data_IF_045661029415
#
_entry.id   IF_045661029415
#
_cell.length_a   1.000
_cell.length_b   1.000
_cell.length_c   1.000
_cell.angle_alpha   90.00
_cell.angle_beta   90.00
_cell.angle_gamma   90.00
#
_symmetry.space_group_name_H-M   'P 1'
#
loop_
_entity.id
_entity.type
_entity.pdbx_description
1 polymer ?
#
# COMPACT_ATOMS: atom_id res chain seq x y z
N UNK A 1 28.12 3.39 -22.99
CA UNK A 1 26.87 1.95 -23.11
C UNK A 1 25.74 2.68 -23.17
N UNK A 2 24.91 3.01 -24.43
CA UNK A 2 24.09 3.94 -24.51
C UNK A 2 22.30 3.30 -23.66
N UNK A 3 21.65 4.19 -23.12
CA UNK A 3 20.72 3.42 -22.12
C UNK A 3 18.96 3.19 -22.93
N UNK A 4 19.33 1.80 -23.17
CA UNK A 4 18.62 1.09 -24.28
C UNK A 4 17.45 0.65 -23.20
N UNK A 5 16.95 1.64 -22.45
CA UNK A 5 15.87 1.08 -20.97
C UNK A 5 14.47 0.65 -21.46
N UNK A 6 14.59 1.62 -22.37
CA UNK A 6 13.29 1.65 -23.11
C UNK A 6 12.66 1.89 -25.01
N UNK A 7 13.54 1.08 -25.07
CA UNK A 7 13.79 0.86 -26.60
C UNK A 7 12.33 -0.09 -27.24
N UNK A 8 11.92 -0.80 -26.41
CA UNK A 8 10.41 -0.87 -26.95
C UNK A 8 8.66 -0.49 -26.44
N UNK A 9 9.29 0.75 -25.94
CA UNK A 9 7.63 1.99 -25.68
C UNK A 9 8.03 2.78 -26.28
N UNK A 10 6.83 3.22 -27.65
CA UNK A 10 7.05 4.43 -27.80
C UNK A 10 6.46 5.48 -26.80
N UNK A 11 7.42 6.65 -26.96
CA UNK A 11 7.15 7.77 -25.80
C UNK A 11 5.48 8.13 -25.63
N UNK A 12 5.13 7.73 -24.83
CA UNK A 12 3.83 8.42 -24.00
C UNK A 12 3.67 9.45 -23.29
N UNK A 13 3.36 10.76 -23.65
CA UNK A 13 3.51 12.08 -22.85
C UNK A 13 2.64 11.69 -21.58
N UNK A 14 1.01 11.16 -21.41
CA UNK A 14 0.57 10.79 -20.15
C UNK A 14 1.10 10.08 -19.38
N UNK A 15 1.64 8.64 -19.71
CA UNK A 15 3.10 7.86 -18.79
C UNK A 15 3.52 8.75 -18.03
N UNK A 16 4.17 9.31 -18.56
CA UNK A 16 5.70 10.48 -18.23
C UNK A 16 4.62 10.86 -17.15
N UNK A 17 3.90 11.95 -17.44
CA UNK A 17 3.53 12.86 -17.15
C UNK A 17 2.32 12.14 -15.55
N UNK A 18 1.86 11.08 -15.50
CA UNK A 18 1.10 10.27 -14.83
C UNK A 18 2.36 9.91 -13.44
N UNK A 19 3.96 8.94 -14.17
CA UNK A 19 4.69 8.88 -13.45
C UNK A 19 5.44 9.94 -12.41
N UNK A 20 5.77 11.28 -13.39
CA UNK A 20 6.07 12.17 -12.84
C UNK A 20 4.96 13.22 -11.41
N UNK A 21 4.00 12.71 -11.56
CA UNK A 21 2.81 13.63 -10.74
C UNK A 21 3.13 12.68 -9.15
N UNK A 22 2.98 10.99 -9.77
CA UNK A 22 3.48 10.15 -8.49
C UNK A 22 4.75 10.38 -7.80
N UNK A 23 5.65 10.63 -8.34
CA UNK A 23 7.20 11.26 -8.15
C UNK A 23 6.74 12.28 -7.11
N UNK A 24 6.23 13.34 -7.73
CA UNK A 24 6.09 14.78 -7.17
C UNK A 24 5.45 14.56 -5.70
N UNK A 25 4.39 13.88 -5.60
CA UNK A 25 3.53 13.47 -4.43
C UNK A 25 3.85 12.47 -3.38
N UNK A 26 4.88 11.61 -3.73
CA UNK A 26 6.21 11.38 -3.18
C UNK A 26 7.54 11.81 -2.39
N UNK A 27 7.38 12.99 -3.15
CA UNK A 27 8.27 13.96 -2.40
C UNK A 27 7.59 15.03 -1.67
N UNK A 28 6.24 15.32 -1.73
CA UNK A 28 5.69 16.33 -0.68
C UNK A 28 5.44 15.34 0.30
N UNK A 29 5.42 14.23 0.60
CA UNK A 29 5.07 13.17 1.74
C UNK A 29 6.19 13.11 2.26
N UNK A 30 7.22 12.72 1.17
CA UNK A 30 8.97 12.53 2.52
C UNK A 30 9.03 14.06 3.14
N UNK A 31 8.47 14.83 2.46
CA UNK A 31 9.04 16.53 3.23
C UNK A 31 8.01 16.88 4.42
N UNK A 32 6.52 16.36 3.95
CA UNK A 32 5.71 15.99 5.29
C UNK A 32 6.44 15.68 6.27
N UNK A 33 6.44 14.47 5.95
CA UNK A 33 7.30 13.31 7.20
C UNK A 33 8.00 14.01 7.78
N UNK A 34 9.16 14.42 7.19
CA UNK A 34 10.71 15.37 7.53
C UNK A 34 9.91 16.10 8.88
N UNK A 35 8.81 17.31 8.46
CA UNK A 35 8.93 18.15 8.90
C UNK A 35 8.03 17.57 10.47
N UNK A 36 6.95 16.48 10.12
CA UNK A 36 6.21 15.86 11.57
C UNK A 36 7.81 15.34 12.27
N UNK A 37 8.97 14.39 11.92
CA UNK A 37 9.38 14.11 12.53
C UNK A 37 10.44 15.13 13.58
N UNK A 38 10.91 16.61 12.38
CA UNK A 38 11.43 17.71 13.60
C UNK A 38 10.78 18.10 14.37
N UNK A 39 9.41 18.79 14.24
CA UNK A 39 8.65 19.37 15.01
C UNK A 39 8.00 17.93 16.40
N UNK A 40 7.95 16.88 16.31
CA UNK A 40 8.12 15.84 17.20
C UNK A 40 9.34 15.63 18.43
N UNK A 41 10.51 16.45 18.01
CA UNK A 41 11.44 16.79 18.91
C UNK A 41 10.82 17.44 20.23
N UNK A 42 9.58 18.77 20.08
CA UNK A 42 8.57 19.17 20.88
C UNK A 42 8.38 18.01 22.27
N UNK A 43 8.21 17.07 21.67
CA UNK A 43 7.66 15.70 22.57
C UNK A 43 8.62 14.88 23.14
N UNK A 44 9.93 15.22 23.19
CA UNK A 44 11.20 14.48 23.62
C UNK A 44 11.25 14.19 25.12
N UNK A 45 11.08 14.66 25.52
CA UNK A 45 10.52 14.95 27.21
C UNK A 45 9.59 14.18 27.52
N UNK A 46 8.65 14.41 27.19
CA UNK A 46 7.16 13.81 27.68
C UNK A 46 6.44 12.85 26.99
N UNK A 47 6.73 12.19 25.48
CA UNK A 47 6.17 11.17 25.19
C UNK A 47 7.46 10.85 23.44
N UNK A 48 8.50 10.39 24.84
CA UNK A 48 9.48 9.85 23.72
C UNK A 48 8.90 8.90 22.63
N UNK A 49 8.07 8.23 22.36
CA UNK A 49 7.54 7.06 21.38
C UNK A 49 6.82 7.84 20.55
N UNK A 50 6.38 8.96 20.58
CA UNK A 50 5.93 10.11 19.37
C UNK A 50 7.11 9.92 18.61
N UNK A 51 8.37 10.45 19.38
CA UNK A 51 9.53 11.07 18.39
C UNK A 51 10.08 10.06 17.61
N UNK A 52 10.21 8.35 18.25
CA UNK A 52 10.47 7.12 18.39
C UNK A 52 10.05 6.91 16.70
N UNK A 53 8.54 6.70 16.59
CA UNK A 53 7.74 6.75 16.12
C UNK A 53 7.59 7.28 14.51
N UNK A 54 7.71 8.80 15.27
CA UNK A 54 7.92 9.65 13.75
C UNK A 54 9.20 9.45 13.18
N UNK A 55 10.67 9.22 13.65
CA UNK A 55 11.54 8.91 13.09
C UNK A 55 11.39 7.40 12.14
N UNK A 56 10.63 6.34 12.79
CA UNK A 56 10.29 5.55 11.61
C UNK A 56 9.89 5.55 10.56
N UNK A 57 9.00 6.37 11.20
CA UNK A 57 7.53 6.36 9.70
C UNK A 57 8.51 7.22 8.58
N UNK A 58 9.61 8.22 8.92
CA UNK A 58 10.45 8.71 7.90
C UNK A 58 11.61 8.22 7.51
N UNK A 59 12.05 7.03 8.25
CA UNK A 59 13.12 5.80 7.75
C UNK A 59 11.95 5.04 6.60
N UNK A 60 11.10 4.25 7.30
CA UNK A 60 10.26 3.50 6.34
C UNK A 60 9.97 4.09 4.73
N UNK A 61 9.47 5.67 4.97
CA UNK A 61 9.06 6.37 3.58
C UNK A 61 10.30 6.49 2.77
N UNK A 62 11.53 6.57 3.35
CA UNK A 62 12.75 6.55 2.48
C UNK A 62 13.28 5.21 2.29
N UNK A 63 12.75 4.14 2.51
CA UNK A 63 13.49 3.03 2.11
C UNK A 63 12.29 2.47 1.26
N UNK A 64 11.44 3.18 0.85
CA UNK A 64 9.83 2.60 0.33
C UNK A 64 10.57 3.53 -1.26
N UNK A 65 10.60 4.95 -1.01
CA UNK A 65 11.24 5.37 -2.18
C UNK A 65 12.39 4.91 -2.69
N UNK A 66 13.47 4.38 -1.76
CA UNK A 66 14.41 3.59 -2.37
C UNK A 66 14.12 2.15 -3.17
N UNK A 67 13.02 1.56 -2.36
CA UNK A 67 12.12 0.26 -3.08
C UNK A 67 12.11 0.86 -4.56
N UNK A 68 11.07 2.30 -4.53
CA UNK A 68 10.32 2.28 -6.12
C UNK A 68 11.26 2.57 -6.80
N UNK A 69 12.44 3.01 -6.41
CA UNK A 69 13.62 3.42 -7.77
C UNK A 69 13.73 2.10 -8.15
N UNK A 70 14.52 1.09 -7.34
CA UNK A 70 14.92 -0.24 -7.23
C UNK A 70 13.45 -1.31 -8.53
N UNK A 71 12.73 -1.14 -8.23
CA UNK A 71 11.44 -1.59 -9.46
C UNK A 71 11.70 -0.78 -10.57
N UNK A 72 11.98 0.55 -11.19
CA UNK A 72 12.19 1.27 -11.99
C UNK A 72 13.55 0.65 -12.37
N UNK A 73 14.50 0.77 -12.27
CA UNK A 73 16.00 0.24 -12.33
C UNK A 73 15.88 -1.63 -12.80
N UNK A 74 15.21 -2.36 -12.22
CA UNK A 74 15.32 -3.69 -12.25
C UNK A 74 13.54 -4.42 -13.64
N UNK A 75 13.37 -3.27 -14.53
CA UNK A 75 12.38 -3.34 -15.29
C UNK A 75 11.59 -3.88 -14.94
N UNK A 76 10.80 -3.52 -14.05
CA UNK A 76 9.37 -3.93 -13.23
C UNK A 76 9.38 -5.12 -13.16
N UNK A 77 10.66 -5.88 -11.96
CA UNK A 77 10.40 -6.92 -11.53
C UNK A 77 8.94 -7.22 -10.48
N UNK A 78 8.13 -8.59 -10.94
CA UNK A 78 7.02 -8.66 -10.07
C UNK A 78 7.58 -8.56 -8.19
N UNK A 79 8.71 -9.44 -7.89
CA UNK A 79 9.06 -9.39 -6.52
C UNK A 79 9.01 -8.09 -6.27
N UNK A 80 9.98 -7.33 -6.89
CA UNK A 80 10.20 -5.88 -6.36
C UNK A 80 8.66 -5.05 -6.42
N UNK A 81 8.19 -5.40 -7.11
CA UNK A 81 6.60 -4.54 -7.04
C UNK A 81 6.03 -4.57 -5.84
N UNK A 82 5.68 -5.84 -5.77
CA UNK A 82 4.77 -6.06 -4.00
C UNK A 82 5.74 -5.93 -3.11
N UNK A 83 6.79 -6.17 -2.57
CA UNK A 83 8.07 -5.05 -1.93
C UNK A 83 7.52 -4.05 -1.75
N UNK A 84 7.78 -3.40 -2.76
CA UNK A 84 7.26 -2.05 -2.72
C UNK A 84 5.90 -1.86 -2.18
N UNK A 85 5.13 -2.13 -2.75
CA UNK A 85 3.44 -2.07 -2.39
C UNK A 85 3.38 -2.50 -0.67
N UNK A 86 4.29 -3.74 -0.40
CA UNK A 86 3.97 -3.78 1.34
C UNK A 86 4.91 -3.34 1.75
N UNK A 87 5.85 -2.80 1.60
CA UNK A 87 6.48 -1.59 2.43
C UNK A 87 5.93 -0.11 2.59
N UNK A 88 5.14 0.26 1.54
CA UNK A 88 4.08 1.24 1.30
C UNK A 88 2.89 1.02 2.88
N UNK A 89 2.38 -0.02 2.32
CA UNK A 89 0.93 -0.60 3.18
C UNK A 89 1.33 -0.41 5.36
N UNK A 90 2.94 -1.13 5.20
CA UNK A 90 3.56 -0.97 6.50
C UNK A 90 3.86 0.44 7.10
N UNK A 91 4.58 1.26 5.60
CA UNK A 91 4.18 3.01 6.29
C UNK A 91 2.98 3.40 6.46
N UNK A 92 1.75 2.97 5.84
CA UNK A 92 1.03 3.68 6.38
C UNK A 92 0.43 3.17 7.85
N UNK A 93 0.24 1.85 7.95
CA UNK A 93 0.34 0.85 9.58
C UNK A 93 0.80 2.70 10.40
N UNK A 94 2.30 2.41 10.23
CA UNK A 94 3.16 3.12 11.11
C UNK A 94 2.52 4.50 11.21
N UNK A 95 2.07 4.81 10.16
CA UNK A 95 1.50 6.49 10.71
C UNK A 95 0.32 6.48 11.23
N UNK A 96 -0.54 5.72 11.42
CA UNK A 96 -1.80 5.39 12.01
C UNK A 96 -1.52 4.97 12.73
N UNK A 97 -0.73 4.44 13.53
CA UNK A 97 -0.48 4.05 14.92
C UNK A 97 0.55 5.38 15.56
N UNK A 98 1.28 5.95 14.43
CA UNK A 98 1.71 7.24 15.32
C UNK A 98 0.79 8.13 15.72
N UNK A 99 -0.15 8.59 14.37
CA UNK A 99 -1.48 9.14 14.82
C UNK A 99 -2.30 8.98 16.57
N UNK A 100 -2.34 7.71 16.45
CA UNK A 100 -2.79 6.86 17.71
C UNK A 100 -1.88 7.64 19.28
N UNK A 101 -0.78 7.10 19.35
CA UNK A 101 -0.22 7.43 20.01
C UNK A 101 0.32 9.25 20.28
N UNK A 102 0.05 10.04 19.38
CA UNK A 102 -0.03 11.43 19.92
C UNK A 102 -1.65 11.97 20.36
N UNK A 103 -2.36 11.21 19.92
CA UNK A 103 -3.95 11.21 20.47
C UNK A 103 -3.83 10.82 21.55
N UNK A 104 -3.42 10.19 22.25
CA UNK A 104 -3.84 9.58 23.94
C UNK A 104 -3.45 10.64 24.99
N UNK A 105 -4.79 11.06 24.95
CA UNK A 105 -5.54 11.52 26.73
C UNK A 105 -6.85 11.27 26.43
N UNK A 106 -7.04 10.31 25.79
CA UNK A 106 -8.19 9.93 26.27
C UNK A 106 -8.50 8.20 26.79
N UNK A 107 -8.80 7.83 28.02
CA UNK A 107 -8.78 6.22 28.10
C UNK A 107 -9.89 5.78 27.38
N UNK A 108 -9.51 4.97 26.11
CA UNK A 108 -10.35 4.12 25.28
C UNK A 108 -10.90 3.29 26.04
N UNK A 109 -12.38 3.37 26.65
CA UNK A 109 -12.60 2.10 27.45
C UNK A 109 -13.52 1.80 26.97
N UNK A 110 -13.34 0.84 25.58
CA UNK A 110 -13.87 -0.40 24.87
C UNK A 110 -14.08 -1.53 25.35
N UNK A 111 -15.03 -2.23 25.19
CA UNK A 111 -14.90 -3.43 25.53
C UNK A 111 -13.95 -4.04 24.88
N UNK A 112 -13.45 -5.24 24.64
CA UNK A 112 -12.63 -6.09 24.23
C UNK A 112 -13.68 -7.01 23.31
N UNK A 113 -13.53 -6.94 22.09
CA UNK A 113 -14.69 -7.86 21.42
C UNK A 113 -13.79 -8.91 21.05
N UNK A 114 -13.26 -10.33 20.90
CA UNK A 114 -12.54 -11.11 20.58
C UNK A 114 -13.11 -11.57 19.20
N UNK A 115 -14.22 -11.72 19.01
CA UNK A 115 -14.95 -12.04 17.72
C UNK A 115 -14.39 -10.74 16.78
N UNK A 116 -14.54 -9.34 17.19
CA UNK A 116 -14.24 -8.29 16.16
C UNK A 116 -12.83 -8.29 16.26
N UNK A 117 -11.80 -8.36 16.76
CA UNK A 117 -10.47 -8.42 16.91
C UNK A 117 -10.32 -9.61 15.73
N UNK A 118 -10.72 -10.94 16.06
CA UNK A 118 -10.28 -12.09 14.85
C UNK A 118 -10.83 -11.98 13.57
N UNK A 119 -12.22 -11.09 13.33
CA UNK A 119 -12.43 -10.56 11.85
C UNK A 119 -11.48 -9.76 11.31
N UNK A 120 -10.82 -8.51 12.52
CA UNK A 120 -10.36 -7.81 11.70
C UNK A 120 -8.73 -8.33 11.42
N UNK A 121 -8.09 -9.19 12.02
CA UNK A 121 -7.21 -9.98 11.64
C UNK A 121 -7.17 -10.63 10.10
N UNK A 122 -8.16 -11.05 10.02
CA UNK A 122 -8.67 -12.28 8.84
C UNK A 122 -8.91 -11.25 7.88
N UNK A 123 -9.57 -10.15 7.58
CA UNK A 123 -9.53 -8.98 7.06
C UNK A 123 -7.64 -8.57 6.25
N UNK A 124 -7.08 -8.24 7.73
CA UNK A 124 -5.76 -7.84 7.26
C UNK A 124 -5.29 -8.72 6.09
N UNK A 125 -5.24 -10.07 6.77
CA UNK A 125 -4.38 -11.17 6.74
C UNK A 125 -4.62 -11.41 4.64
N UNK A 126 -6.43 -11.73 4.62
CA UNK A 126 -6.87 -12.02 3.01
C UNK A 126 -6.31 -10.18 2.36
N UNK A 127 -6.49 -8.80 2.99
CA UNK A 127 -6.34 -8.19 2.04
C UNK A 127 -4.78 -8.18 1.58
N UNK A 128 -3.76 -8.84 2.59
CA UNK A 128 -2.43 -8.81 1.74
C UNK A 128 -2.40 -10.04 1.14
N UNK A 129 -3.47 -10.87 1.42
CA UNK A 129 -2.74 -12.69 0.03
C UNK A 129 -3.52 -11.62 -1.18
N UNK A 130 -4.42 -11.01 -1.47
CA UNK A 130 -5.21 -10.06 -2.60
C UNK A 130 -4.10 -9.00 -3.08
N UNK A 131 -3.33 -8.61 -2.53
CA UNK A 131 -2.29 -7.73 -3.07
C UNK A 131 -1.42 -8.66 -3.95
N UNK A 132 -1.01 -9.45 -3.42
CA UNK A 132 -0.36 -11.01 -3.82
C UNK A 132 -0.53 -11.20 -5.22
N UNK A 133 -1.53 -11.42 -4.82
CA UNK A 133 -2.26 -12.12 -6.08
C UNK A 133 -2.65 -10.82 -7.32
N UNK A 134 -2.93 -9.93 -6.81
CA UNK A 134 -3.07 -8.88 -7.97
C UNK A 134 -1.77 -8.14 -8.74
N UNK A 135 -1.04 -8.41 -8.02
CA UNK A 135 0.70 -8.31 -8.59
C UNK A 135 1.07 -9.72 -9.63
N UNK A 136 0.32 -10.75 -8.90
CA UNK A 136 0.46 -11.80 -10.01
C UNK A 136 -0.03 -11.36 -11.78
N UNK A 137 -1.76 -10.94 -11.15
CA UNK A 137 -2.45 -10.44 -12.55
C UNK A 137 -1.65 -9.78 -13.10
N UNK A 138 -1.38 -8.55 -12.74
CA UNK A 138 -0.53 -7.54 -13.37
C UNK A 138 0.80 -7.97 -13.91
N UNK A 139 1.55 -8.80 -13.54
CA UNK A 139 2.72 -9.35 -13.71
C UNK A 139 2.29 -10.15 -15.32
N UNK A 140 0.90 -10.94 -15.59
CA UNK A 140 0.49 -11.56 -16.78
C UNK A 140 0.03 -10.61 -17.37
N UNK A 141 -0.71 -9.46 -17.41
CA UNK A 141 -0.54 -8.59 -18.94
C UNK A 141 0.64 -7.98 -18.53
N UNK A 142 1.33 -7.57 -18.30
CA UNK A 142 2.86 -7.21 -18.37
C UNK A 142 3.24 -8.05 -19.33
N UNK A 143 3.34 -9.38 -19.33
CA UNK A 143 4.20 -9.99 -19.77
C UNK A 143 3.39 -9.78 -21.52
N UNK A 144 2.21 -9.87 -21.44
CA UNK A 144 1.70 -9.81 -22.84
C UNK A 144 1.79 -8.50 -23.85
N UNK A 145 1.80 -7.71 -23.04
CA UNK A 145 2.41 -6.29 -23.50
C UNK A 145 3.53 -5.87 -24.42
N UNK A 146 4.74 -6.80 -23.35
CA UNK A 146 5.93 -6.88 -23.42
C UNK A 146 6.02 -8.46 -25.28
N UNK A 147 5.06 -9.16 -25.20
CA UNK A 147 5.18 -9.60 -26.51
C UNK A 147 4.50 -9.65 -27.85
N UNK A 148 4.54 -7.95 -27.58
CA UNK A 148 3.64 -6.81 -28.58
C UNK A 148 2.35 -6.88 -28.68
N UNK A 149 1.39 -7.22 -27.74
CA UNK A 149 -0.33 -7.63 -27.65
C UNK A 149 -0.11 -6.15 -27.23
N UNK A 150 -1.18 -5.44 -27.98
CA UNK A 150 -1.18 -4.04 -27.31
C UNK A 150 -2.78 -3.69 -27.18
N UNK A 151 -3.65 -4.52 -27.95
CA UNK A 151 -4.94 -4.52 -27.77
C UNK A 151 -5.19 -5.06 -26.58
N UNK A 152 -5.85 -3.89 -25.65
CA UNK A 152 -6.45 -4.22 -24.39
C UNK A 152 -7.60 -4.89 -24.35
N UNK A 153 -8.44 -5.40 -25.16
CA UNK A 153 -9.28 -5.92 -25.07
C UNK A 153 -8.81 -7.81 -25.14
N UNK A 154 -7.88 -8.24 -25.67
CA UNK A 154 -7.06 -9.57 -26.03
C UNK A 154 -6.40 -9.48 -24.31
N UNK A 155 -6.03 -8.69 -24.21
CA UNK A 155 -5.63 -9.20 -22.68
C UNK A 155 -5.63 -9.82 -21.64
N UNK A 156 -7.24 -10.08 -21.32
CA UNK A 156 -7.89 -11.23 -20.76
C UNK A 156 -8.92 -12.04 -21.54
N UNK A 157 -8.67 -12.03 -23.08
CA UNK A 157 -9.41 -13.13 -23.13
C UNK A 157 -9.14 -14.80 -23.09
N UNK A 158 -7.58 -14.61 -22.80
CA UNK A 158 -7.86 -15.96 -22.03
C UNK A 158 -6.98 -15.96 -20.70
N UNK A 159 -7.59 -15.99 -19.61
CA UNK A 159 -6.53 -14.68 -18.38
C UNK A 159 -6.10 -15.86 -17.60
N UNK A 160 -5.31 -16.56 -16.92
CA UNK A 160 -4.33 -17.11 -15.86
C UNK A 160 -5.77 -17.43 -14.82
N UNK A 161 -5.47 -18.72 -14.24
CA UNK A 161 -6.55 -19.67 -13.36
C UNK A 161 -6.51 -18.37 -11.98
N UNK A 162 -5.06 -17.61 -11.63
CA UNK A 162 -4.88 -16.21 -10.80
C UNK A 162 -5.92 -15.07 -10.99
N UNK A 163 -6.03 -14.78 -12.64
CA UNK A 163 -6.64 -14.03 -12.55
C UNK A 163 -8.38 -14.37 -11.59
N UNK A 164 -9.10 -15.41 -11.92
CA UNK A 164 -10.44 -15.74 -11.60
C UNK A 164 -9.93 -15.98 -10.01
N UNK A 165 -9.03 -16.75 -9.44
CA UNK A 165 -9.01 -16.50 -7.80
C UNK A 165 -8.84 -15.12 -7.03
N UNK A 166 -8.31 -14.24 -8.11
CA UNK A 166 -8.19 -12.93 -7.51
C UNK A 166 -9.42 -12.30 -7.11
N UNK A 167 -10.16 -12.54 -9.09
CA UNK A 167 -11.28 -11.46 -8.51
C UNK A 167 -12.76 -12.26 -7.96
N UNK A 168 -12.75 -13.54 -8.10
CA UNK A 168 -13.13 -14.15 -6.74
C UNK A 168 -13.33 -13.92 -5.45
N UNK A 169 -11.55 -14.01 -5.40
CA UNK A 169 -11.67 -13.58 -3.66
C UNK A 169 -11.65 -12.07 -3.21
N UNK A 170 -11.67 -11.03 -3.95
CA UNK A 170 -12.06 -9.57 -3.90
C UNK A 170 -13.46 -9.76 -3.16
N UNK A 171 -14.76 -10.91 -3.90
CA UNK A 171 -16.00 -10.59 -3.03
C UNK A 171 -16.46 -11.08 -1.34
N UNK A 172 -14.60 -12.31 -1.19
CA UNK A 172 -15.08 -12.60 -0.26
C UNK A 172 -14.37 -11.57 0.68
N UNK A 173 -13.55 -10.71 0.53
CA UNK A 173 -12.55 -9.87 0.97
C UNK A 173 -13.58 -8.54 1.51
N UNK A 174 -14.67 -8.17 0.35
CA UNK A 174 -15.76 -7.17 0.47
C UNK A 174 -17.00 -7.71 1.81
N UNK A 175 -17.05 -8.63 1.95
CA UNK A 175 -18.33 -8.74 2.11
C UNK A 175 -17.76 -9.31 3.74
N UNK A 176 -16.34 -9.70 4.31
CA UNK A 176 -15.55 -9.96 5.59
C UNK A 176 -15.55 -8.16 5.81
N UNK A 177 -15.37 -7.29 5.48
CA UNK A 177 -15.02 -5.83 5.68
C UNK A 177 -16.68 -5.22 5.71
N UNK A 178 -17.57 -5.71 5.06
CA UNK A 178 -19.19 -5.19 5.23
C UNK A 178 -19.50 -6.27 6.49
N UNK A 179 -19.20 -6.92 6.68
CA UNK A 179 -19.56 -7.70 8.00
C UNK A 179 -19.13 -6.99 9.26
N UNK A 180 -17.71 -6.14 9.35
CA UNK A 180 -17.21 -5.63 9.93
C UNK A 180 -17.43 -4.17 10.28
N UNK A 181 -18.22 -3.89 9.59
CA UNK A 181 -18.89 -2.11 9.15
C UNK A 181 -20.15 -2.34 10.00
N UNK A 182 -20.73 -3.17 9.61
CA UNK A 182 -22.28 -3.94 10.47
C UNK A 182 -21.92 -3.63 11.90
N UNK A 183 -21.01 -5.11 11.88
CA UNK A 183 -20.88 -5.19 13.70
C UNK A 183 -20.77 -3.90 14.26
N UNK A 184 -19.71 -3.21 13.56
CA UNK A 184 -19.36 -1.74 14.55
C UNK A 184 -20.88 -0.94 14.58
N UNK A 185 -21.45 -0.60 13.50
CA UNK A 185 -22.86 0.43 13.50
C UNK A 185 -23.75 -0.33 14.41
N UNK A 186 -23.89 -1.53 14.63
CA UNK A 186 -24.76 -1.78 15.40
C UNK A 186 -24.27 -2.11 16.91
N UNK A 187 -23.13 -2.22 16.98
CA UNK A 187 -22.53 -2.01 18.93
C UNK A 187 -22.42 -0.75 19.08
N UNK A 188 -22.25 0.62 18.43
CA UNK A 188 -22.74 1.89 18.48
C UNK A 188 -23.71 2.36 18.56
N UNK A 189 -24.92 1.85 17.99
CA UNK A 189 -26.41 2.02 18.62
C UNK A 189 -27.08 1.26 19.68
N UNK A 190 -26.16 0.22 20.43
CA UNK A 190 -26.56 -0.10 21.77
C UNK A 190 -25.92 0.40 22.55
N UNK A 191 -24.92 1.96 22.46
CA UNK A 191 -24.39 2.45 23.46
C UNK A 191 -25.11 4.00 23.69
#
# INVERSE_FOLDING_TARGET
>A
KEYTKHDYAEFNPYHTWVEYINRLCGALAGLSCLILFVLSFKYWKTKKSVVLWAGIVLFLLGFNAWLGATVVFSVLNPVKITTHMMAALLNVAALIYLIHLARINKKYIGKYDAVFHIFTWVAMLFSLIQIGLGTQVRQFIDVQTRSGITDVSVWLANPDVTFYIHRTFSFVIFFVNLYIKIFLDLTKKSK
#
